data_IF_102551053329
#
_entry.id   IF_102551053329
#
_cell.length_a   1.000
_cell.length_b   1.000
_cell.length_c   1.000
_cell.angle_alpha   90.00
_cell.angle_beta   90.00
_cell.angle_gamma   90.00
#
_symmetry.space_group_name_H-M   'P 1'
#
loop_
_entity.id
_entity.type
_entity.pdbx_description
1 polymer ?
#
# COMPACT_ATOMS: atom_id res chain seq x y z
N UNK A 1 -22.89 4.68 -0.37
CA UNK A 1 -22.37 4.57 1.02
C UNK A 1 -20.96 5.38 0.44
N UNK A 2 -19.86 5.93 0.90
CA UNK A 2 -18.53 6.44 0.76
C UNK A 2 -17.35 5.33 1.33
N UNK A 3 -16.88 4.83 0.24
CA UNK A 3 -15.53 3.97 0.28
C UNK A 3 -14.80 4.65 1.68
N UNK A 4 -14.45 3.86 2.80
CA UNK A 4 -13.12 4.45 3.69
C UNK A 4 -11.77 4.14 2.79
N UNK A 5 -10.73 4.97 3.34
CA UNK A 5 -9.29 4.86 3.07
C UNK A 5 -8.74 3.86 2.71
N UNK A 6 -8.93 2.81 3.49
CA UNK A 6 -8.61 1.12 3.58
C UNK A 6 -9.13 0.41 2.66
N UNK A 7 -10.34 1.02 2.02
CA UNK A 7 -11.15 -0.11 0.98
C UNK A 7 -10.84 0.77 -0.29
N UNK A 8 -10.07 1.76 -0.37
CA UNK A 8 -9.64 2.36 -1.56
C UNK A 8 -8.00 2.04 -1.97
N UNK A 9 -7.41 2.16 -0.87
CA UNK A 9 -6.05 1.41 -1.30
C UNK A 9 -6.18 0.38 -1.21
N UNK A 10 -6.96 -0.57 -0.54
CA UNK A 10 -6.57 -2.10 -0.56
C UNK A 10 -6.79 -2.68 -2.59
N UNK A 11 -8.64 -1.95 -2.87
CA UNK A 11 -8.91 -2.18 -4.11
C UNK A 11 -7.89 -1.46 -5.27
N UNK A 12 -7.29 -0.24 -5.07
CA UNK A 12 -6.02 -0.19 -6.21
C UNK A 12 -4.41 -1.36 -5.79
N UNK A 13 -4.34 -1.48 -4.55
CA UNK A 13 -3.29 -1.98 -4.66
C UNK A 13 -3.71 -3.27 -5.34
N UNK A 14 -4.52 -4.16 -5.12
CA UNK A 14 -4.48 -5.42 -5.59
C UNK A 14 -4.92 -5.41 -6.98
N UNK A 15 -5.66 -4.34 -7.61
CA UNK A 15 -5.54 -4.06 -8.84
C UNK A 15 -4.52 -3.96 -9.48
N UNK A 16 -3.44 -3.34 -9.12
CA UNK A 16 -2.26 -2.91 -9.91
C UNK A 16 -1.24 -3.68 -9.70
N UNK A 17 -1.32 -4.27 -8.88
CA UNK A 17 0.09 -4.92 -8.19
C UNK A 17 -0.34 -6.51 -7.91
N UNK A 18 -1.33 -7.02 -7.55
CA UNK A 18 -2.08 -8.21 -7.03
C UNK A 18 -0.84 -8.78 -6.21
N UNK A 19 -0.20 -9.92 -6.51
CA UNK A 19 0.47 -10.34 -5.19
C UNK A 19 2.21 -9.78 -5.43
N UNK A 20 2.81 -8.49 -6.09
CA UNK A 20 3.63 -8.44 -6.30
C UNK A 20 3.69 -7.48 -5.38
N UNK A 21 5.21 -7.07 -5.01
CA UNK A 21 5.31 -6.33 -4.03
C UNK A 21 5.31 -4.74 -4.46
N UNK A 22 5.30 -4.02 -3.37
CA UNK A 22 5.01 -2.47 -3.96
C UNK A 22 5.49 -1.42 -2.86
N UNK A 23 6.42 -0.64 -2.93
CA UNK A 23 6.73 0.41 -1.75
C UNK A 23 5.80 1.26 -1.54
N UNK A 24 5.64 2.09 -0.28
CA UNK A 24 5.04 3.18 0.13
C UNK A 24 4.41 4.24 -0.86
N UNK A 25 6.30 4.88 -1.40
CA UNK A 25 6.07 6.28 -2.50
C UNK A 25 5.80 5.55 -3.63
N UNK A 26 5.14 4.43 -4.02
CA UNK A 26 4.69 4.19 -5.37
C UNK A 26 3.16 4.45 -5.08
N UNK A 27 2.36 4.21 -3.67
CA UNK A 27 1.22 4.72 -3.41
C UNK A 27 0.85 5.76 -2.57
N UNK A 28 1.99 6.54 -2.61
CA UNK A 28 1.86 8.10 -1.87
C UNK A 28 1.71 8.83 -3.86
N UNK A 29 2.24 8.65 -4.45
CA UNK A 29 2.44 8.79 -5.95
C UNK A 29 0.97 8.47 -6.98
N UNK A 30 0.72 7.79 -6.15
CA UNK A 30 -0.77 7.24 -6.48
C UNK A 30 -1.91 7.50 -5.79
N UNK A 31 -1.86 8.54 -4.76
CA UNK A 31 -2.87 9.03 -4.09
C UNK A 31 -3.99 9.88 -4.42
N UNK A 32 -3.69 10.28 -5.38
CA UNK A 32 -4.89 11.57 -6.49
C UNK A 32 -5.75 10.21 -7.32
N UNK A 33 -5.61 9.36 -7.53
CA UNK A 33 -5.56 8.39 -8.72
C UNK A 33 -6.93 7.64 -7.39
N UNK A 34 -6.19 7.14 -6.27
CA UNK A 34 -6.88 6.62 -5.29
C UNK A 34 -8.14 7.49 -4.81
N UNK A 35 -8.10 8.78 -4.41
CA UNK A 35 -8.78 9.62 -3.99
C UNK A 35 -8.35 9.61 -2.75
N UNK A 36 -7.56 9.80 -2.33
CA UNK A 36 -6.80 9.65 -0.93
C UNK A 36 -6.14 10.77 -0.77
N UNK A 37 -5.80 11.50 0.44
CA UNK A 37 -5.20 12.63 1.16
C UNK A 37 -3.61 11.85 1.03
N UNK A 38 -2.65 11.85 0.89
CA UNK A 38 -1.31 11.33 1.07
C UNK A 38 -1.12 11.50 2.24
N UNK A 39 -1.24 11.99 3.47
CA UNK A 39 -1.06 12.37 4.51
C UNK A 39 -2.10 10.69 5.12
N UNK A 40 -2.73 10.20 4.62
CA UNK A 40 -3.80 9.16 5.20
C UNK A 40 -2.94 7.62 4.87
N UNK A 41 -2.37 7.87 3.65
CA UNK A 41 -2.02 6.63 3.22
C UNK A 41 -0.97 5.39 3.78
N UNK A 42 0.11 6.14 4.93
CA UNK A 42 0.74 5.43 5.96
C UNK A 42 -0.22 4.57 7.01
N UNK A 43 -1.16 5.56 7.20
CA UNK A 43 -2.00 5.25 8.19
C UNK A 43 -3.26 3.72 7.25
N UNK A 44 -3.48 4.12 6.34
CA UNK A 44 -4.70 3.09 5.89
C UNK A 44 -3.28 2.11 5.46
N UNK A 45 -2.12 1.70 4.99
CA UNK A 45 -1.43 -0.10 4.59
C UNK A 45 -1.51 -0.20 6.20
N UNK A 46 -1.00 0.47 7.24
CA UNK A 46 -0.89 -0.20 8.70
C UNK A 46 -1.97 -0.55 9.13
N UNK A 47 -3.56 0.41 8.79
CA UNK A 47 -4.64 -0.25 8.91
C UNK A 47 -5.40 -1.73 8.55
N UNK A 48 -4.24 -1.71 7.13
CA UNK A 48 -4.75 -2.91 6.31
C UNK A 48 -3.76 -3.97 6.83
N UNK A 49 -2.81 -3.86 7.13
CA UNK A 49 -1.84 -4.91 8.02
C UNK A 49 -2.50 -5.24 9.21
N UNK A 50 -2.78 -4.62 10.14
CA UNK A 50 -3.47 -5.05 11.07
C UNK A 50 -4.83 -6.06 11.13
N UNK A 51 -5.53 -5.73 9.51
CA UNK A 51 -6.23 -6.44 9.13
C UNK A 51 -6.04 -7.74 8.62
N UNK A 52 -5.05 -8.21 8.36
CA UNK A 52 -3.92 -9.55 7.73
C UNK A 52 -4.59 -9.21 6.67
N UNK A 53 -4.51 -8.21 5.77
CA UNK A 53 -4.86 -7.88 4.06
C UNK A 53 -3.71 -7.33 3.72
N UNK A 54 -3.11 -7.06 4.27
CA UNK A 54 -1.02 -6.52 3.60
C UNK A 54 0.20 -7.08 4.81
N UNK A 55 1.35 -7.72 4.17
CA UNK A 55 2.56 -7.87 4.82
C UNK A 55 3.41 -7.14 4.49
N UNK A 56 4.16 -6.98 5.39
CA UNK A 56 5.64 -5.49 5.15
C UNK A 56 6.22 -7.54 4.48
N UNK A 57 6.60 -7.08 2.94
CA UNK A 57 7.39 -8.14 2.32
C UNK A 57 8.67 -7.96 2.89
N UNK A 58 9.55 -6.73 2.78
CA UNK A 58 10.62 -6.61 2.66
C UNK A 58 11.28 -4.94 2.62
N UNK A 59 12.27 -5.16 2.19
CA UNK A 59 13.21 -3.32 2.23
C UNK A 59 13.78 -3.57 1.05
N UNK A 60 13.91 -2.33 0.33
CA UNK A 60 14.63 -1.91 -1.13
C UNK A 60 15.43 -0.67 -0.54
N UNK A 61 16.42 -0.95 -0.97
CA UNK A 61 17.44 0.33 -1.35
C UNK A 61 17.07 1.16 -2.27
N UNK A 62 17.05 2.46 -1.86
CA UNK A 62 17.13 3.22 -3.15
C UNK A 62 18.45 3.59 -3.87
N UNK A 63 18.58 4.47 -4.97
CA UNK A 63 19.88 4.83 -5.62
C UNK A 63 21.01 5.61 -4.59
N UNK A 64 19.97 6.67 -3.98
CA UNK A 64 20.66 7.63 -3.18
C UNK A 64 20.42 6.84 -1.76
N UNK A 65 20.58 5.30 -1.10
CA UNK A 65 21.39 4.44 -0.18
C UNK A 65 19.75 4.79 0.83
N UNK A 66 18.58 5.23 0.25
CA UNK A 66 17.82 5.49 0.88
C UNK A 66 16.61 4.01 1.19
N UNK A 67 16.45 3.33 2.77
CA UNK A 67 16.05 2.13 2.79
C UNK A 67 14.43 2.35 2.72
N UNK A 68 14.07 1.87 1.97
CA UNK A 68 12.40 1.97 1.31
C UNK A 68 11.47 0.38 1.98
N UNK A 69 10.52 0.52 2.72
CA UNK A 69 9.43 -0.68 2.88
C UNK A 69 9.14 -1.03 1.80
N UNK A 70 8.64 -2.22 1.62
CA UNK A 70 8.16 -3.06 0.86
C UNK A 70 6.83 -3.69 1.26
N UNK A 71 5.59 -3.72 0.59
CA UNK A 71 4.41 -4.21 1.53
C UNK A 71 3.86 -5.54 0.03
N UNK A 72 3.29 -6.59 0.39
CA UNK A 72 2.80 -7.31 -0.64
C UNK A 72 0.90 -7.62 0.26
N UNK A 73 0.24 -8.09 -0.47
CA UNK A 73 -1.25 -8.56 -0.59
C UNK A 73 -1.22 -9.72 0.08
N UNK A 74 -1.45 -10.01 0.46
CA UNK A 74 -1.84 -11.62 1.60
C UNK A 74 -2.55 -12.32 0.57
N UNK A 75 -2.21 -13.49 0.01
CA UNK A 75 -2.89 -14.14 -1.13
C UNK A 75 -3.93 -14.90 -0.48
N UNK A 76 -5.06 -14.85 -1.08
CA UNK A 76 -5.81 -15.51 -0.36
C UNK A 76 -6.00 -17.45 -0.94
N UNK A 77 -6.13 -18.00 0.33
CA UNK A 77 -5.81 -19.21 -0.23
C UNK A 77 -7.29 -19.65 -0.58
#
# INVERSE_FOLDING_TARGET
MKKTNDQKVYEYVYRVYGEDPFTTEQIYNSAEVIGVNPASIGAALNSLKKKGLLINYGQRETINGRIQKTWRVVPVK
#
